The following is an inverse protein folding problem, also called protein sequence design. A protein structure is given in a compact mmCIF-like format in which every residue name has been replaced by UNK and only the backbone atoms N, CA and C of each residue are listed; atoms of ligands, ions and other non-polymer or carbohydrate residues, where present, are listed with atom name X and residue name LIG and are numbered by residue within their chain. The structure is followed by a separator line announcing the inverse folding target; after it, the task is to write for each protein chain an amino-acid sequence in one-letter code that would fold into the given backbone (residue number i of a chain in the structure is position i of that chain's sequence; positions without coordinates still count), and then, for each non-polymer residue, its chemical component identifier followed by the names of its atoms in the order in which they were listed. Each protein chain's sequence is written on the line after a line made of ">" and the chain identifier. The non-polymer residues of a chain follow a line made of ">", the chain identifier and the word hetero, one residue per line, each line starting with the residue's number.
data_IF_687736996249
#
_entry.id   IF_687736996249
#
_cell.length_a   1.000
_cell.length_b   1.000
_cell.length_c   1.000
_cell.angle_alpha   90.00
_cell.angle_beta   90.00
_cell.angle_gamma   90.00
#
_symmetry.space_group_name_H-M   'P 1'
#
loop_
_entity.id
_entity.type
_entity.pdbx_description
1 polymer ?
#
# COMPACT_ATOMS: atom_id res chain seq x y z
N UNK A 1 13.86 0.00 -1.87
CA UNK A 1 12.89 -0.66 -0.96
C UNK A 1 11.56 0.08 -1.03
N UNK A 2 10.52 -0.47 -0.39
CA UNK A 2 9.19 0.13 -0.46
C UNK A 2 8.72 0.57 0.91
N UNK A 3 7.88 1.62 0.94
CA UNK A 3 7.36 2.21 2.17
C UNK A 3 6.17 3.06 1.74
N UNK A 4 5.02 2.43 1.51
CA UNK A 4 3.95 3.10 0.79
C UNK A 4 3.16 4.04 1.68
N UNK A 5 3.34 5.34 1.44
CA UNK A 5 2.58 6.40 2.08
C UNK A 5 1.22 6.49 1.40
N UNK A 6 0.25 5.70 1.85
CA UNK A 6 -1.06 5.69 1.23
C UNK A 6 -1.72 7.04 1.39
N UNK A 7 -1.83 7.78 0.28
CA UNK A 7 -2.41 9.11 0.26
C UNK A 7 -3.92 9.03 0.50
N UNK A 8 -4.49 10.05 1.15
CA UNK A 8 -5.91 10.12 1.39
C UNK A 8 -6.59 10.87 0.25
N UNK A 9 -6.57 10.27 -0.95
CA UNK A 9 -7.10 10.91 -2.14
C UNK A 9 -8.62 11.05 -2.06
N UNK A 10 -9.30 10.07 -1.47
CA UNK A 10 -10.75 10.11 -1.33
C UNK A 10 -11.15 9.60 0.04
N UNK A 11 -12.41 9.84 0.42
CA UNK A 11 -12.96 9.39 1.69
C UNK A 11 -12.01 9.74 2.85
N UNK A 12 -11.36 10.90 2.77
CA UNK A 12 -10.42 11.32 3.79
C UNK A 12 -11.14 11.61 5.10
N UNK A 13 -12.48 11.66 5.07
CA UNK A 13 -13.26 11.86 6.28
C UNK A 13 -13.45 10.54 7.00
N UNK A 14 -13.05 9.45 6.35
CA UNK A 14 -13.19 8.10 6.87
C UNK A 14 -11.85 7.37 6.75
N UNK A 15 -11.86 6.07 6.99
CA UNK A 15 -10.68 5.25 6.87
C UNK A 15 -11.05 3.92 6.24
N UNK A 16 -10.08 3.28 5.58
CA UNK A 16 -10.27 2.00 4.93
C UNK A 16 -9.04 1.14 5.15
N UNK A 17 -9.18 -0.17 4.96
CA UNK A 17 -8.06 -1.08 5.10
C UNK A 17 -7.36 -1.22 3.76
N UNK A 18 -6.04 -1.01 3.74
CA UNK A 18 -5.25 -1.11 2.52
C UNK A 18 -4.60 -2.49 2.42
N UNK A 19 -4.62 -3.24 3.53
CA UNK A 19 -3.94 -4.52 3.63
C UNK A 19 -4.35 -5.48 2.50
N UNK A 20 -5.63 -5.53 2.16
CA UNK A 20 -6.11 -6.45 1.15
C UNK A 20 -5.58 -6.09 -0.23
N UNK A 21 -5.19 -4.83 -0.45
CA UNK A 21 -4.70 -4.40 -1.74
C UNK A 21 -3.28 -4.90 -1.98
N UNK A 22 -2.47 -4.96 -0.92
CA UNK A 22 -1.06 -5.30 -1.08
C UNK A 22 -0.85 -6.79 -1.37
N UNK A 23 -1.63 -7.65 -0.73
CA UNK A 23 -1.43 -9.08 -0.85
C UNK A 23 -1.69 -9.61 -2.25
N UNK A 24 -2.47 -8.88 -3.06
CA UNK A 24 -2.81 -9.37 -4.38
C UNK A 24 -1.59 -9.44 -5.29
N UNK A 25 -0.50 -8.74 -4.96
CA UNK A 25 0.69 -8.77 -5.78
C UNK A 25 1.47 -10.05 -5.48
N UNK A 26 1.87 -10.79 -6.51
CA UNK A 26 2.65 -12.01 -6.37
C UNK A 26 3.91 -11.77 -5.55
N UNK A 27 4.26 -12.73 -4.70
CA UNK A 27 5.47 -12.67 -3.90
C UNK A 27 5.20 -12.07 -2.53
N UNK A 28 4.10 -11.32 -2.39
CA UNK A 28 3.75 -10.75 -1.10
C UNK A 28 3.11 -11.85 -0.26
N UNK A 29 3.61 -12.04 0.97
CA UNK A 29 3.08 -13.06 1.85
C UNK A 29 2.72 -12.46 3.21
N UNK A 30 3.36 -11.35 3.57
CA UNK A 30 3.05 -10.63 4.81
C UNK A 30 2.80 -9.17 4.48
N UNK A 31 1.90 -8.53 5.23
CA UNK A 31 1.55 -7.14 5.02
C UNK A 31 1.24 -6.50 6.37
N UNK A 32 1.56 -5.22 6.53
CA UNK A 32 1.27 -4.49 7.74
C UNK A 32 1.01 -3.02 7.41
N UNK A 33 -0.08 -2.46 7.94
CA UNK A 33 -0.42 -1.07 7.67
C UNK A 33 -0.65 -0.33 8.99
N UNK A 34 -0.49 0.99 8.95
CA UNK A 34 -0.72 1.84 10.10
C UNK A 34 -1.65 2.96 9.67
N UNK A 35 -2.94 2.83 10.01
CA UNK A 35 -3.95 3.78 9.59
C UNK A 35 -3.71 5.15 10.21
N UNK A 36 -2.99 5.20 11.34
CA UNK A 36 -2.72 6.47 12.00
C UNK A 36 -1.49 7.15 11.40
N UNK A 37 -0.55 6.37 10.86
CA UNK A 37 0.67 6.94 10.31
C UNK A 37 0.58 7.11 8.81
N UNK A 38 -0.46 6.54 8.18
CA UNK A 38 -0.66 6.70 6.75
C UNK A 38 0.34 5.89 5.95
N UNK A 39 0.92 4.84 6.55
CA UNK A 39 1.93 4.05 5.86
C UNK A 39 1.43 2.63 5.62
N UNK A 40 2.05 1.96 4.65
CA UNK A 40 1.72 0.61 4.25
C UNK A 40 3.00 -0.14 3.90
N UNK A 41 3.36 -1.11 4.75
CA UNK A 41 4.57 -1.90 4.57
C UNK A 41 4.19 -3.32 4.15
N UNK A 42 5.08 -3.96 3.40
CA UNK A 42 4.93 -5.33 2.98
C UNK A 42 6.25 -6.07 3.18
N UNK A 43 6.19 -7.41 3.17
CA UNK A 43 7.39 -8.21 3.25
C UNK A 43 7.26 -9.37 2.27
N UNK A 44 7.70 -9.14 1.03
CA UNK A 44 7.60 -10.13 -0.02
C UNK A 44 8.69 -9.92 -1.06
N UNK A 45 8.64 -10.68 -2.15
CA UNK A 45 9.64 -10.64 -3.20
C UNK A 45 9.04 -10.09 -4.48
N UNK A 46 8.02 -9.23 -4.37
CA UNK A 46 7.36 -8.66 -5.52
C UNK A 46 8.25 -7.60 -6.16
N UNK A 47 7.86 -7.12 -7.35
CA UNK A 47 8.61 -6.07 -8.01
C UNK A 47 8.21 -4.72 -7.40
N UNK A 48 9.09 -3.72 -7.50
CA UNK A 48 8.85 -2.39 -6.97
C UNK A 48 7.62 -1.75 -7.59
N UNK A 49 7.49 -1.86 -8.92
CA UNK A 49 6.40 -1.20 -9.63
C UNK A 49 5.09 -1.96 -9.41
N UNK A 50 5.17 -3.26 -9.18
CA UNK A 50 3.98 -4.08 -9.04
C UNK A 50 3.22 -3.71 -7.77
N UNK A 51 3.96 -3.34 -6.73
CA UNK A 51 3.33 -3.01 -5.46
C UNK A 51 2.63 -1.66 -5.54
N UNK A 52 3.35 -0.64 -6.00
CA UNK A 52 2.82 0.72 -6.07
C UNK A 52 1.71 0.82 -7.12
N UNK A 53 1.70 -0.08 -8.10
CA UNK A 53 0.67 -0.04 -9.13
C UNK A 53 -0.60 -0.70 -8.60
N UNK A 54 -0.45 -1.72 -7.76
CA UNK A 54 -1.56 -2.44 -7.19
C UNK A 54 -2.44 -1.52 -6.34
N UNK A 55 -1.84 -0.69 -5.49
CA UNK A 55 -2.64 0.21 -4.66
C UNK A 55 -3.25 1.31 -5.51
N UNK A 56 -2.62 1.63 -6.63
CA UNK A 56 -3.13 2.64 -7.54
C UNK A 56 -4.34 2.08 -8.28
N UNK A 57 -4.43 0.75 -8.35
CA UNK A 57 -5.55 0.08 -8.98
C UNK A 57 -6.81 0.29 -8.15
N UNK A 58 -6.62 0.55 -6.84
CA UNK A 58 -7.73 0.83 -5.95
C UNK A 58 -8.01 2.32 -5.93
N UNK A 59 -7.15 3.10 -6.58
CA UNK A 59 -7.33 4.54 -6.68
C UNK A 59 -6.54 5.27 -5.61
N UNK A 60 -5.66 4.57 -4.89
CA UNK A 60 -4.89 5.18 -3.82
C UNK A 60 -3.40 4.99 -4.06
N UNK A 61 -2.76 6.00 -4.65
CA UNK A 61 -1.33 5.99 -4.89
C UNK A 61 -0.60 6.03 -3.55
N UNK A 62 0.71 5.78 -3.55
CA UNK A 62 1.47 5.78 -2.32
C UNK A 62 2.94 6.08 -2.57
N UNK A 63 3.43 7.18 -2.01
CA UNK A 63 4.81 7.59 -2.15
C UNK A 63 5.75 6.66 -1.39
N UNK A 64 6.50 5.82 -2.12
CA UNK A 64 7.52 4.98 -1.53
C UNK A 64 8.55 5.86 -0.83
N UNK A 65 8.58 5.83 0.50
CA UNK A 65 9.51 6.65 1.26
C UNK A 65 10.88 5.97 1.27
N UNK A 66 11.58 6.02 0.13
CA UNK A 66 12.89 5.40 0.01
C UNK A 66 13.80 6.30 -0.81
#
# INVERSE_FOLDING_TARGET
>A
MLKLKVEGMTCNHCVMAVTKALKKVPGVEKVEVSLEKGEALVEGTADPKALVQAVEEEGYKAEVLA
#
